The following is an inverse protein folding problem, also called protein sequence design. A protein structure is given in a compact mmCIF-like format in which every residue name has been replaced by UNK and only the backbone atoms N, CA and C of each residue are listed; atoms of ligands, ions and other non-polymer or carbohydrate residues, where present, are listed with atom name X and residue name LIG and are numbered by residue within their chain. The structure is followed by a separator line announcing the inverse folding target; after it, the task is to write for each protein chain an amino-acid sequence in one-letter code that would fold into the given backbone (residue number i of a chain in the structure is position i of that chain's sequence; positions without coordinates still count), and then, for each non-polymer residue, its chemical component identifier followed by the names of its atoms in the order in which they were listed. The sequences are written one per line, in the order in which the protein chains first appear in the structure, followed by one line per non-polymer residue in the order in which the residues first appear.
data_IF_611430221022
#
_entry.id   IF_611430221022
#
_cell.length_a   1.000
_cell.length_b   1.000
_cell.length_c   1.000
_cell.angle_alpha   90.00
_cell.angle_beta   90.00
_cell.angle_gamma   90.00
#
_symmetry.space_group_name_H-M   'P 1'
#
loop_
_entity.id
_entity.type
_entity.pdbx_description
1 polymer ?
#
# COMPACT_ATOMS: atom_id res chain seq x y z
N UNK A 1 36.71 33.33 -2.36
CA UNK A 1 35.31 32.80 -1.83
C UNK A 1 34.24 33.98 -1.48
N UNK A 2 34.73 34.08 -0.32
CA UNK A 2 34.02 35.52 0.52
C UNK A 2 33.67 36.54 0.36
N UNK A 3 34.55 37.01 -0.89
CA UNK A 3 34.50 38.36 -1.42
C UNK A 3 33.45 37.85 -2.86
N UNK A 4 33.21 36.84 -3.17
CA UNK A 4 32.48 36.88 -4.47
C UNK A 4 30.60 37.36 -4.17
N UNK A 5 30.89 38.32 -5.10
CA UNK A 5 29.37 39.49 -4.47
C UNK A 5 27.82 38.29 -5.04
N UNK A 6 27.85 37.12 -6.05
CA UNK A 6 26.82 36.72 -6.15
C UNK A 6 26.69 35.53 -5.21
N UNK A 7 27.15 35.41 -4.46
CA UNK A 7 27.19 33.84 -3.75
C UNK A 7 26.10 33.58 -2.55
N UNK A 8 25.16 34.76 -2.31
CA UNK A 8 24.26 34.23 -2.22
C UNK A 8 23.06 34.09 -2.76
N UNK A 9 23.18 34.82 -4.02
CA UNK A 9 22.17 34.32 -5.08
C UNK A 9 22.20 32.68 -5.53
N UNK A 10 23.80 32.14 -5.57
CA UNK A 10 24.06 30.52 -5.74
C UNK A 10 23.38 29.91 -4.56
N UNK A 11 23.46 30.54 -3.56
CA UNK A 11 22.58 29.52 -2.66
C UNK A 11 21.69 29.84 -2.62
N UNK A 12 20.57 31.07 -2.71
CA UNK A 12 19.53 31.21 -2.88
C UNK A 12 18.95 29.88 -4.24
N UNK A 13 19.42 29.67 -5.50
CA UNK A 13 19.26 29.04 -6.62
C UNK A 13 19.25 27.44 -5.90
N UNK A 14 20.29 26.99 -4.98
CA UNK A 14 20.84 25.97 -4.47
C UNK A 14 20.04 25.37 -3.48
N UNK A 15 19.12 26.83 -3.05
CA UNK A 15 17.90 25.94 -1.81
C UNK A 15 16.54 26.28 -2.32
N UNK A 16 16.32 26.84 -3.51
CA UNK A 16 15.68 26.12 -4.37
C UNK A 16 15.14 24.63 -5.03
N UNK A 17 16.61 24.53 -5.76
CA UNK A 17 16.96 23.08 -6.47
C UNK A 17 16.57 22.07 -4.85
N UNK A 18 17.43 22.09 -3.53
CA UNK A 18 17.22 21.50 -2.52
C UNK A 18 16.04 20.99 -2.33
N UNK A 19 15.02 22.49 -2.00
CA UNK A 19 13.41 21.99 -1.78
C UNK A 19 12.68 21.26 -2.64
N UNK A 20 13.18 21.61 -3.95
CA UNK A 20 12.31 21.09 -4.84
C UNK A 20 12.25 19.19 -4.67
N UNK A 21 13.48 18.92 -4.53
CA UNK A 21 13.90 17.47 -4.57
C UNK A 21 13.80 16.67 -2.96
N UNK A 22 13.87 17.60 -2.06
CA UNK A 22 13.14 17.46 -0.46
C UNK A 22 11.66 17.17 -0.61
N UNK A 23 10.73 17.86 -1.53
CA UNK A 23 9.46 17.98 -1.87
C UNK A 23 8.77 16.70 -2.76
N UNK A 24 9.98 16.22 -3.76
CA UNK A 24 9.42 14.94 -4.18
C UNK A 24 9.75 13.61 -3.30
N UNK A 25 10.81 13.66 -2.50
CA UNK A 25 11.39 12.52 -1.62
C UNK A 25 9.77 12.40 -0.54
N UNK A 26 9.61 13.92 -0.03
CA UNK A 26 8.47 14.03 1.19
C UNK A 26 6.93 13.38 0.40
N UNK A 27 6.72 14.10 -0.59
CA UNK A 27 5.65 13.64 -1.50
C UNK A 27 5.31 12.30 -1.27
N UNK A 28 6.16 11.26 -2.29
CA UNK A 28 6.31 9.99 -2.52
C UNK A 28 6.45 9.26 -1.24
N UNK A 29 6.89 9.65 -0.34
CA UNK A 29 6.66 8.83 0.94
C UNK A 29 5.90 9.05 1.66
N UNK A 30 4.64 10.70 1.32
CA UNK A 30 3.54 10.41 2.04
C UNK A 30 2.79 9.83 1.17
N UNK A 31 2.75 9.64 0.03
CA UNK A 31 1.72 9.00 -0.94
C UNK A 31 1.75 7.33 -0.67
N UNK A 32 3.24 6.92 -0.17
CA UNK A 32 4.01 5.21 -0.19
C UNK A 32 2.85 5.13 1.04
N UNK A 33 2.83 5.61 1.92
CA UNK A 33 1.86 5.48 3.64
C UNK A 33 0.26 5.62 3.15
N UNK A 34 -0.07 6.22 2.53
CA UNK A 34 -1.60 6.27 2.16
C UNK A 34 -2.44 4.75 1.04
N UNK A 35 -1.16 4.30 0.20
CA UNK A 35 -1.24 3.45 -0.14
C UNK A 35 -1.40 2.05 0.18
N UNK A 36 -0.50 2.12 0.69
CA UNK A 36 -0.31 1.39 1.69
C UNK A 36 -1.16 1.32 3.31
N UNK A 37 -2.03 2.44 3.72
CA UNK A 37 -3.08 2.23 4.19
C UNK A 37 -4.37 1.63 3.64
N UNK A 38 -4.36 1.85 2.37
CA UNK A 38 -5.84 1.61 1.29
C UNK A 38 -5.71 0.11 1.22
N UNK A 39 -4.36 -0.50 0.66
CA UNK A 39 -4.39 -1.36 0.62
C UNK A 39 -4.52 -2.60 1.86
N UNK A 40 -4.17 -2.07 3.07
CA UNK A 40 -4.41 -2.73 4.05
C UNK A 40 -6.07 -3.15 4.47
N UNK A 41 -6.82 -2.09 3.95
CA UNK A 41 -8.34 -1.63 4.33
C UNK A 41 -8.78 -2.80 3.38
N UNK A 42 -7.99 -2.67 1.75
CA UNK A 42 -8.80 -3.86 0.75
C UNK A 42 -8.55 -4.88 0.97
N UNK A 43 -7.38 -5.57 1.75
CA UNK A 43 -6.63 -6.63 1.80
C UNK A 43 -7.76 -8.18 2.51
N UNK A 44 -9.02 -7.59 2.91
CA UNK A 44 -10.08 -9.18 3.77
C UNK A 44 -10.50 -9.10 2.37
N UNK A 45 -11.28 -8.09 1.55
CA UNK A 45 -11.71 -8.24 0.34
C UNK A 45 -11.00 -8.93 -0.79
N UNK A 46 -10.03 -9.00 -0.61
CA UNK A 46 -9.14 -9.83 -2.02
C UNK A 46 -8.44 -11.19 -1.31
N UNK A 47 -8.48 -11.61 -0.08
CA UNK A 47 -8.21 -12.81 0.24
C UNK A 47 -6.59 -12.82 0.92
N UNK A 48 -6.07 -11.55 1.53
CA UNK A 48 -4.43 -11.25 1.42
C UNK A 48 -4.78 -11.57 2.80
N UNK A 49 -4.37 -12.68 3.49
CA UNK A 49 -4.37 -12.98 5.27
C UNK A 49 -2.76 -13.00 5.42
N UNK A 50 -2.83 -12.32 6.59
CA UNK A 50 -1.42 -12.58 7.07
C UNK A 50 -0.90 -13.69 7.47
N UNK A 51 0.07 -14.28 7.69
CA UNK A 51 1.03 -15.03 7.91
C UNK A 51 0.13 -15.55 9.37
N UNK A 52 -0.42 -17.00 9.42
CA UNK A 52 -1.26 -16.97 11.24
C UNK A 52 0.21 -17.76 11.76
N UNK A 53 0.13 -17.17 13.31
CA UNK A 53 1.07 -18.34 14.23
C UNK A 53 0.82 -19.63 14.26
N UNK A 54 1.99 -20.49 14.28
CA UNK A 54 1.96 -21.81 14.38
C UNK A 54 2.66 -22.35 15.49
N UNK A 55 1.96 -23.12 16.06
CA UNK A 55 3.20 -23.64 17.50
C UNK A 55 3.87 -25.15 16.81
N UNK A 56 4.75 -25.09 17.71
CA UNK A 56 5.29 -26.62 17.22
C UNK A 56 4.74 -27.66 17.14
N UNK A 57 4.73 -28.31 16.10
CA UNK A 57 3.87 -29.82 15.65
C UNK A 57 2.80 -28.94 14.97
N UNK A 58 2.33 -27.73 14.71
CA UNK A 58 1.23 -27.65 13.98
C UNK A 58 1.08 -27.20 12.89
N UNK A 59 0.74 -27.65 11.76
CA UNK A 59 0.94 -27.64 10.42
C UNK A 59 0.14 -26.08 10.40
N UNK A 60 1.29 -25.14 9.54
CA UNK A 60 0.81 -24.09 9.02
C UNK A 60 -0.18 -23.73 7.61
N UNK A 61 0.07 -24.46 7.03
CA UNK A 61 -0.78 -24.64 5.53
C UNK A 61 -1.94 -24.86 5.97
N UNK A 62 -2.43 -25.54 7.16
CA UNK A 62 -4.12 -26.17 8.17
C UNK A 62 -4.15 -24.95 8.21
N UNK A 63 -3.58 -24.37 8.93
CA UNK A 63 -4.07 -22.95 9.99
C UNK A 63 -4.51 -21.61 8.72
N UNK A 64 -3.87 -22.39 7.71
CA UNK A 64 -3.96 -20.57 6.22
C UNK A 64 -5.12 -20.95 5.83
N UNK A 65 -5.29 -22.48 5.41
CA UNK A 65 -6.96 -23.12 4.85
C UNK A 65 -7.48 -22.98 5.84
N UNK A 66 -7.49 -22.92 7.23
CA UNK A 66 -9.04 -22.43 7.94
C UNK A 66 -9.45 -21.41 7.79
N UNK A 67 -8.14 -20.29 8.02
CA UNK A 67 -8.56 -18.73 8.10
C UNK A 67 -9.26 -18.37 6.67
N UNK A 68 -8.33 -18.85 5.61
CA UNK A 68 -9.06 -18.54 4.05
C UNK A 68 -10.56 -19.30 4.28
N UNK A 69 -11.00 -20.17 4.87
CA UNK A 69 -12.66 -20.66 5.32
C UNK A 69 -13.50 -19.94 5.45
N UNK A 70 -13.09 -19.71 6.85
CA UNK A 70 -13.23 -18.58 7.81
C UNK A 70 -13.89 -17.18 7.34
N UNK A 71 -13.25 -16.67 6.18
CA UNK A 71 -12.91 -15.29 5.48
C UNK A 71 -13.31 -15.42 3.94
N UNK A 72 -13.94 -16.41 3.47
CA UNK A 72 -14.42 -16.48 2.41
C UNK A 72 -15.59 -16.15 2.07
N UNK A 73 -16.65 -15.65 2.87
CA UNK A 73 -18.02 -14.99 2.88
C UNK A 73 -17.70 -13.25 2.72
N UNK A 74 -15.77 -12.95 2.85
CA UNK A 74 -15.70 -11.79 2.67
C UNK A 74 -14.98 -11.42 1.30
N UNK A 75 -15.15 -12.39 0.31
CA UNK A 75 -14.32 -12.13 -0.92
C UNK A 75 -15.24 -11.55 -1.88
N UNK A 76 -14.72 -10.15 -2.20
CA UNK A 76 -15.99 -9.47 -2.77
C UNK A 76 -16.43 -9.64 -4.60
N UNK A 77 -14.95 -9.89 -5.30
CA UNK A 77 -14.65 -11.09 -6.18
C UNK A 77 -16.05 -12.27 -6.22
N UNK A 78 -15.38 -12.97 -5.57
CA UNK A 78 -16.25 -14.33 -5.11
C UNK A 78 -17.65 -14.27 -4.93
N UNK A 79 -18.28 -13.22 -4.34
CA UNK A 79 -19.58 -12.82 -3.88
C UNK A 79 -20.13 -12.45 -5.23
N UNK A 80 -19.40 -11.37 -5.83
CA UNK A 80 -20.04 -11.01 -7.21
C UNK A 80 -20.20 -11.50 -8.52
N UNK A 81 -19.18 -12.77 -8.78
CA UNK A 81 -18.57 -13.50 -9.24
C UNK A 81 -20.57 -14.68 -8.88
N UNK A 82 -20.91 -14.46 -7.64
CA UNK A 82 -21.38 -15.64 -7.77
C UNK A 82 -23.45 -15.50 -7.65
N UNK A 83 -23.35 -14.00 -6.88
CA UNK A 83 -24.62 -13.72 -6.62
C UNK A 83 -24.83 -11.93 -7.56
N UNK A 84 -24.00 -11.78 -8.21
CA UNK A 84 -24.27 -10.57 -9.11
C UNK A 84 -24.38 -10.53 -10.49
N UNK A 85 -24.90 -9.11 -10.88
CA UNK A 85 -25.40 -9.13 -12.18
C UNK A 85 -24.49 -8.92 -13.29
N UNK A 86 -24.84 -9.61 -15.08
CA UNK A 86 -23.37 -9.31 -15.60
C UNK A 86 -22.54 -8.56 -15.90
N UNK A 87 -23.23 -6.89 -15.21
CA UNK A 87 -23.26 -5.46 -15.43
C UNK A 87 -21.91 -5.74 -14.22
N UNK A 88 -22.67 -5.95 -13.16
CA UNK A 88 -21.51 -5.90 -11.92
C UNK A 88 -20.24 -7.07 -12.07
N UNK A 89 -20.33 -8.06 -12.73
CA UNK A 89 -19.65 -9.07 -12.98
C UNK A 89 -18.23 -8.54 -13.70
N UNK A 90 -18.64 -7.24 -14.84
CA UNK A 90 -17.45 -6.70 -15.71
C UNK A 90 -16.85 -5.77 -15.23
N UNK A 91 -17.24 -4.92 -13.78
CA UNK A 91 -16.63 -3.84 -13.19
C UNK A 91 -16.07 -4.30 -12.21
N UNK A 92 -15.40 -5.93 -11.91
CA UNK A 92 -14.55 -6.01 -10.91
C UNK A 92 -14.01 -7.39 -11.80
#
# INVERSE_FOLDING_TARGET
IIHYPALQDVFHCFRELGNAILFFIMIEQSLSQEEIKDLLQAAPFQNLIPRPYAKEGESLEAKIRRLEAKYAAMSLVNIIKKLGTEKQGKLV
#
